data_IF_580558502925
#
_entry.id   IF_580558502925
#
_cell.length_a   1.000
_cell.length_b   1.000
_cell.length_c   1.000
_cell.angle_alpha   90.00
_cell.angle_beta   90.00
_cell.angle_gamma   90.00
#
_symmetry.space_group_name_H-M   'P 1'
#
loop_
_entity.id
_entity.type
_entity.pdbx_description
1 polymer ?
#
# COMPACT_ATOMS: atom_id res chain seq x y z
N UNK A 1 21.22 20.15 -18.65
CA UNK A 1 20.18 20.26 -17.76
C UNK A 1 20.60 19.61 -16.78
N UNK A 2 20.85 20.88 -15.10
CA UNK A 2 21.07 20.51 -13.46
C UNK A 2 20.24 21.12 -13.12
N UNK A 3 18.58 20.69 -12.71
CA UNK A 3 17.67 20.84 -11.88
C UNK A 3 17.91 20.26 -11.07
N UNK A 4 17.46 19.97 -9.71
CA UNK A 4 17.44 19.43 -8.44
C UNK A 4 16.48 18.51 -8.80
N UNK A 5 16.77 17.13 -8.88
CA UNK A 5 15.76 15.86 -9.42
C UNK A 5 14.90 15.91 -8.26
N UNK A 6 13.64 15.55 -8.01
CA UNK A 6 12.83 14.86 -6.95
C UNK A 6 13.40 13.34 -7.08
N UNK A 7 13.00 12.78 -5.77
CA UNK A 7 13.20 11.28 -5.40
C UNK A 7 12.45 10.47 -6.40
N UNK A 8 11.30 10.76 -6.85
CA UNK A 8 10.39 10.22 -8.01
C UNK A 8 9.97 10.50 -9.44
N UNK A 9 11.54 11.57 -9.54
CA UNK A 9 11.14 12.09 -11.09
C UNK A 9 11.35 11.14 -12.54
N UNK A 10 10.08 11.39 -13.15
CA UNK A 10 10.21 10.28 -13.78
C UNK A 10 9.91 8.98 -14.05
N UNK A 11 9.85 8.74 -12.60
CA UNK A 11 8.91 7.37 -12.29
C UNK A 11 7.62 6.91 -12.64
N UNK A 12 7.54 5.73 -13.21
CA UNK A 12 5.88 5.57 -13.55
C UNK A 12 5.20 4.77 -12.12
N UNK A 13 4.26 5.45 -11.50
CA UNK A 13 3.26 5.34 -10.55
C UNK A 13 1.94 4.65 -11.61
N UNK A 14 1.40 3.87 -11.22
CA UNK A 14 0.07 3.39 -11.37
C UNK A 14 -0.81 3.82 -10.62
N UNK A 15 -2.07 4.27 -11.29
CA UNK A 15 -3.18 5.16 -10.21
C UNK A 15 -4.14 3.37 -10.36
N UNK A 16 -4.88 3.49 -9.59
CA UNK A 16 -6.00 2.60 -9.33
C UNK A 16 -7.33 3.60 -9.72
N UNK A 17 -7.98 2.99 -10.62
CA UNK A 17 -9.13 3.17 -11.17
C UNK A 17 -10.49 3.99 -10.62
N UNK A 18 -10.26 4.07 -9.11
CA UNK A 18 -11.09 4.72 -8.51
C UNK A 18 -10.45 5.64 -7.60
N UNK A 19 -9.10 6.47 -8.06
CA UNK A 19 -8.52 7.58 -7.85
C UNK A 19 -8.13 8.51 -8.65
N UNK A 20 -9.55 9.48 -8.71
CA UNK A 20 -8.97 10.37 -9.87
C UNK A 20 -8.00 11.11 -10.62
N UNK A 21 -7.98 10.91 -11.58
CA UNK A 21 -7.00 11.71 -12.67
C UNK A 21 -7.68 12.69 -13.63
N UNK A 22 -7.61 13.86 -13.46
CA UNK A 22 -8.37 14.67 -14.53
C UNK A 22 -8.06 15.21 -15.85
N UNK A 23 -6.97 14.32 -16.50
CA UNK A 23 -6.29 13.84 -17.89
C UNK A 23 -7.58 13.57 -18.89
N UNK A 24 -6.83 12.60 -19.61
CA UNK A 24 -7.59 11.53 -20.60
C UNK A 24 -8.28 10.44 -20.53
N UNK A 25 -7.23 10.39 -19.22
CA UNK A 25 -7.62 8.64 -18.51
C UNK A 25 -9.15 8.81 -17.81
N UNK A 26 -9.86 7.32 -18.05
CA UNK A 26 -10.80 7.31 -17.15
C UNK A 26 -11.01 6.90 -15.70
N UNK A 27 -11.82 7.57 -14.95
CA UNK A 27 -12.07 7.22 -13.55
C UNK A 27 -13.09 6.51 -13.22
N UNK A 28 -13.22 5.38 -13.30
CA UNK A 28 -14.56 4.07 -13.18
C UNK A 28 -14.86 3.73 -12.26
N UNK A 29 -14.04 3.28 -10.96
CA UNK A 29 -13.71 2.95 -10.31
C UNK A 29 -14.34 1.13 -10.63
N UNK A 30 -14.04 0.59 -11.89
CA UNK A 30 -14.61 -0.83 -12.52
C UNK A 30 -15.82 -0.96 -12.62
N UNK A 31 -16.75 0.66 -12.51
CA UNK A 31 -18.71 0.49 -13.07
C UNK A 31 -18.50 1.39 -14.50
N UNK A 32 -19.66 0.12 -14.97
CA UNK A 32 -20.22 0.69 -16.23
C UNK A 32 -20.29 1.94 -16.25
N UNK A 33 -21.07 2.28 -14.97
CA UNK A 33 -22.01 3.75 -14.81
C UNK A 33 -21.14 4.66 -14.96
N UNK A 34 -19.63 4.66 -14.77
CA UNK A 34 -19.01 5.66 -14.92
C UNK A 34 -18.13 6.03 -15.83
N UNK A 35 -18.67 5.14 -17.01
CA UNK A 35 -17.57 5.46 -18.67
C UNK A 35 -17.76 6.62 -18.74
N UNK A 36 -17.09 7.50 -19.19
CA UNK A 36 -17.11 8.61 -19.98
C UNK A 36 -17.31 9.65 -19.14
N UNK A 37 -17.63 9.58 -17.73
CA UNK A 37 -17.43 10.55 -16.81
C UNK A 37 -16.39 11.70 -16.72
N UNK A 38 -16.65 12.85 -16.05
CA UNK A 38 -15.10 13.64 -16.19
C UNK A 38 -15.24 13.76 -14.48
N UNK A 39 -14.31 13.92 -13.96
CA UNK A 39 -13.52 14.06 -12.50
C UNK A 39 -13.32 15.55 -12.80
N UNK A 40 -13.80 15.93 -11.57
CA UNK A 40 -13.58 17.58 -11.51
C UNK A 40 -12.17 17.94 -11.37
N UNK A 41 -11.70 17.48 -10.75
CA UNK A 41 -10.12 17.78 -10.60
C UNK A 41 -9.36 16.27 -10.15
N UNK A 42 -7.83 16.10 -10.27
CA UNK A 42 -7.17 15.27 -10.03
C UNK A 42 -7.75 14.96 -8.31
N UNK A 43 -7.18 13.77 -7.37
CA UNK A 43 -7.24 13.65 -6.46
C UNK A 43 -5.67 13.98 -5.65
N UNK A 44 -5.64 14.06 -4.54
CA UNK A 44 -4.89 15.15 -4.16
C UNK A 44 -3.84 14.23 -3.72
N UNK A 45 -3.72 13.10 -3.59
CA UNK A 45 -2.29 12.20 -3.86
C UNK A 45 -1.66 12.47 -5.26
N UNK A 46 -2.55 12.76 -6.62
CA UNK A 46 -2.30 12.50 -7.92
C UNK A 46 -1.60 13.74 -7.91
N UNK A 47 -2.37 14.84 -7.29
CA UNK A 47 -1.53 16.07 -7.16
C UNK A 47 -0.45 16.44 -6.72
N UNK A 48 -0.13 15.54 -5.63
CA UNK A 48 1.49 15.51 -4.64
C UNK A 48 2.22 14.64 -5.69
N UNK A 49 2.02 13.68 -6.50
CA UNK A 49 2.28 12.88 -7.07
C UNK A 49 3.35 13.42 -8.58
N UNK A 50 2.43 14.55 -9.31
CA UNK A 50 2.46 15.49 -10.33
C UNK A 50 3.64 16.38 -9.92
N UNK A 51 3.42 16.63 -8.98
CA UNK A 51 4.10 18.09 -8.15
C UNK A 51 5.85 17.67 -7.93
N UNK A 52 6.06 15.97 -7.97
CA UNK A 52 7.33 15.41 -7.99
C UNK A 52 7.93 14.90 -9.29
N UNK A 53 7.20 15.42 -10.15
CA UNK A 53 7.89 14.75 -11.75
C UNK A 53 7.48 13.45 -11.77
N UNK A 54 6.32 12.42 -10.76
CA UNK A 54 6.07 11.10 -11.14
C UNK A 54 5.44 11.38 -12.33
N UNK A 55 5.08 10.08 -13.86
CA UNK A 55 4.86 9.77 -14.82
C UNK A 55 3.31 8.69 -14.07
N UNK A 56 2.45 9.48 -14.03
CA UNK A 56 1.06 8.22 -14.29
C UNK A 56 1.08 7.67 -14.98
N UNK A 57 0.35 6.46 -14.77
CA UNK A 57 -0.27 5.24 -15.63
C UNK A 57 -1.61 4.83 -14.99
N UNK A 58 -2.66 4.74 -15.48
CA UNK A 58 -3.90 4.64 -15.29
C UNK A 58 -3.57 2.98 -15.22
N UNK A 59 -4.37 2.24 -14.03
CA UNK A 59 -4.27 0.78 -13.33
C UNK A 59 -6.01 0.37 -13.24
N UNK A 60 -6.06 -0.64 -14.19
CA UNK A 60 -6.88 -1.87 -14.00
C UNK A 60 -8.30 -1.40 -13.55
N UNK A 61 -9.02 -1.86 -13.90
CA UNK A 61 -10.52 -1.76 -14.00
C UNK A 61 -11.04 -3.21 -13.98
N UNK A 62 -12.12 -3.65 -13.41
CA UNK A 62 -12.77 -4.68 -13.51
C UNK A 62 -13.84 -4.97 -15.06
N UNK A 63 -13.68 -3.95 -15.67
CA UNK A 63 -14.09 -4.04 -16.81
C UNK A 63 -13.54 -5.20 -17.82
N UNK A 64 -12.19 -5.58 -17.79
CA UNK A 64 -11.73 -6.46 -18.27
C UNK A 64 -11.24 -7.61 -18.25
N UNK A 65 -12.30 -8.79 -17.62
CA UNK A 65 -12.43 -10.07 -17.10
C UNK A 65 -11.16 -9.95 -15.85
N UNK A 66 -11.53 -11.09 -15.17
CA UNK A 66 -11.12 -10.97 -13.62
C UNK A 66 -8.93 -11.50 -13.93
N UNK A 67 -8.10 -10.52 -13.88
CA UNK A 67 -6.76 -10.86 -13.86
C UNK A 67 -7.00 -12.03 -13.03
N UNK A 68 -5.49 -12.67 -13.32
CA UNK A 68 -4.72 -14.14 -13.04
C UNK A 68 -3.74 -13.47 -11.40
N UNK A 69 -3.54 -14.20 -10.66
CA UNK A 69 -2.23 -13.89 -10.11
C UNK A 69 -1.49 -13.97 -10.64
N UNK A 70 -0.47 -13.26 -10.15
CA UNK A 70 1.02 -13.13 -10.82
C UNK A 70 1.89 -14.21 -10.48
N UNK A 71 1.83 -15.32 -9.46
CA UNK A 71 2.19 -16.23 -9.24
C UNK A 71 2.31 -17.60 -9.73
N UNK A 72 0.58 -17.67 -9.80
CA UNK A 72 -0.26 -18.64 -9.98
C UNK A 72 -1.11 -18.69 -10.81
N UNK A 73 -0.83 -19.21 -11.87
CA UNK A 73 -1.20 -19.68 -13.25
C UNK A 73 -2.85 -20.13 -13.32
N UNK A 74 -3.78 -19.08 -13.44
CA UNK A 74 -5.15 -18.95 -12.82
C UNK A 74 -6.09 -19.40 -11.89
N UNK A 75 -4.71 -18.46 -10.48
CA UNK A 75 -4.99 -18.44 -9.05
C UNK A 75 -5.66 -17.23 -8.84
N UNK A 76 -6.43 -17.03 -8.22
CA UNK A 76 -7.17 -15.88 -7.71
C UNK A 76 -5.77 -14.67 -6.98
N UNK A 77 -6.22 -13.85 -7.42
CA UNK A 77 -5.00 -12.29 -7.35
C UNK A 77 -5.75 -11.60 -6.23
N UNK A 78 -7.02 -12.07 -5.53
CA UNK A 78 -7.59 -11.16 -4.41
C UNK A 78 -8.18 -9.74 -5.03
N UNK A 79 -8.55 -8.59 -4.16
CA UNK A 79 -8.61 -7.13 -4.66
C UNK A 79 -9.42 -6.99 -3.53
N UNK A 80 -9.39 -5.26 -4.23
CA UNK A 80 -10.29 -5.11 -5.22
C UNK A 80 -8.55 -4.61 -5.80
N UNK A 81 -7.91 -4.45 -5.46
CA UNK A 81 -6.48 -4.04 -6.31
C UNK A 81 -5.81 -4.70 -6.94
N UNK A 82 -6.12 -5.92 -7.08
CA UNK A 82 -5.49 -6.90 -7.85
C UNK A 82 -4.64 -6.43 -9.00
N UNK A 83 -5.05 -5.80 -10.02
CA UNK A 83 -4.40 -5.56 -11.02
C UNK A 83 -2.92 -4.40 -10.72
N UNK A 84 -3.51 -3.28 -9.98
CA UNK A 84 -2.32 -2.77 -9.37
C UNK A 84 -0.85 -3.63 -9.04
N UNK A 85 -1.34 -4.67 -7.91
CA UNK A 85 -0.59 -5.71 -7.22
C UNK A 85 0.40 -6.38 -8.58
N UNK A 86 -0.63 -6.98 -9.12
CA UNK A 86 0.19 -7.97 -10.30
C UNK A 86 1.34 -6.94 -11.00
N UNK A 87 0.45 -5.49 -11.45
CA UNK A 87 1.59 -4.61 -12.39
C UNK A 87 2.59 -4.54 -11.81
N UNK A 88 2.77 -4.17 -10.39
CA UNK A 88 4.08 -3.51 -9.60
C UNK A 88 4.62 -4.69 -9.43
N UNK A 89 4.28 -6.40 -9.27
CA UNK A 89 5.11 -7.58 -8.93
C UNK A 89 5.33 -8.00 -10.69
N UNK A 90 5.02 -8.02 -11.63
CA UNK A 90 5.00 -8.20 -12.59
C UNK A 90 6.37 -6.87 -13.68
N UNK A 91 6.60 -5.94 -13.01
CA UNK A 91 7.21 -4.54 -13.26
C UNK A 91 6.88 -3.95 -14.80
N UNK A 92 5.50 -4.44 -14.29
CA UNK A 92 4.95 -3.62 -15.39
C UNK A 92 4.55 -1.36 -15.14
N UNK A 93 4.61 -1.48 -14.02
CA UNK A 93 5.32 -0.18 -13.16
C UNK A 93 6.24 -0.28 -12.32
N UNK A 94 7.06 0.92 -11.78
CA UNK A 94 7.67 0.82 -10.50
C UNK A 94 6.41 1.13 -9.18
N UNK A 95 5.64 1.23 -8.65
CA UNK A 95 4.88 1.15 -7.74
C UNK A 95 3.72 1.64 -8.15
N UNK A 96 2.28 1.54 -7.35
CA UNK A 96 1.10 1.77 -7.55
C UNK A 96 0.53 2.49 -5.82
N UNK A 97 -0.46 3.24 -6.42
CA UNK A 97 -1.10 4.16 -5.37
C UNK A 97 -2.90 3.37 -5.90
N UNK A 98 -3.02 2.72 -4.02
CA UNK A 98 -4.37 2.00 -4.11
C UNK A 98 -5.23 2.74 -3.38
N UNK A 99 -6.25 1.92 -3.22
CA UNK A 99 -7.32 2.32 -2.00
C UNK A 99 -7.48 1.15 -1.12
N UNK A 100 -7.67 1.15 -0.02
CA UNK A 100 -7.89 0.09 1.34
C UNK A 100 -9.43 0.58 1.88
N UNK A 101 -10.27 -0.56 1.72
CA UNK A 101 -11.21 -0.53 2.69
C UNK A 101 -11.22 -1.50 3.52
N UNK A 102 -11.13 -2.76 3.41
CA UNK A 102 -10.85 -3.85 4.10
C UNK A 102 -10.12 -4.42 3.47
N UNK A 103 -8.75 -4.71 3.40
CA UNK A 103 -7.78 -5.96 2.86
C UNK A 103 -7.51 -5.44 1.37
N UNK A 104 -8.22 -4.52 0.72
CA UNK A 104 -7.80 -4.18 -0.37
C UNK A 104 -6.58 -4.01 -0.95
N UNK A 105 -5.50 -3.68 -0.53
CA UNK A 105 -4.50 -3.84 -0.44
C UNK A 105 -3.42 -4.99 0.21
N UNK A 106 -3.52 -5.18 1.45
CA UNK A 106 -2.94 -6.10 2.00
C UNK A 106 -2.96 -7.86 1.55
N UNK A 107 -4.24 -8.17 0.85
CA UNK A 107 -4.23 -9.28 0.54
C UNK A 107 -3.69 -9.63 -0.99
N UNK A 108 -4.43 -9.06 -1.82
CA UNK A 108 -3.03 -8.47 -3.51
C UNK A 108 -1.83 -8.52 -3.28
N UNK A 109 -1.46 -7.79 -2.56
CA UNK A 109 0.13 -7.45 -2.20
C UNK A 109 0.53 -8.93 -1.58
N UNK A 110 0.06 -9.55 -0.84
CA UNK A 110 0.28 -10.87 -0.24
C UNK A 110 0.23 -11.54 -1.28
N UNK A 111 -0.61 -11.97 -2.20
CA UNK A 111 -0.69 -12.73 -3.57
C UNK A 111 0.41 -12.61 -4.39
N UNK A 112 0.78 -11.24 -4.93
CA UNK A 112 1.81 -10.74 -5.93
C UNK A 112 3.15 -10.50 -5.32
N UNK A 113 3.80 -10.93 -3.50
CA UNK A 113 5.11 -11.30 -3.14
C UNK A 113 4.98 -9.65 -3.67
N UNK A 114 4.67 -8.36 -3.35
CA UNK A 114 4.90 -7.12 -2.87
C UNK A 114 5.13 -6.54 -1.80
N UNK A 115 5.17 -5.39 -1.57
CA UNK A 115 4.65 -4.18 -0.29
C UNK A 115 4.05 -3.64 -0.41
N UNK A 116 2.21 -3.92 0.51
CA UNK A 116 1.45 -3.02 0.37
C UNK A 116 1.52 -2.36 1.98
N UNK A 117 0.57 -1.48 2.10
CA UNK A 117 0.91 -0.50 3.42
C UNK A 117 -0.84 0.04 3.27
N UNK A 118 -0.89 -0.32 4.66
CA UNK A 118 -2.09 0.31 5.04
C UNK A 118 -1.88 1.23 6.14
N UNK A 119 -1.68 2.48 6.04
CA UNK A 119 -1.38 3.87 7.04
C UNK A 119 -2.60 4.14 7.87
N UNK A 120 -2.48 5.00 9.28
CA UNK A 120 -3.44 5.29 9.48
C UNK A 120 -4.35 6.04 8.33
N UNK A 121 -5.85 5.50 8.98
CA UNK A 121 -7.19 6.68 8.31
C UNK A 121 -6.78 8.01 8.59
N UNK A 122 -7.02 8.95 7.33
CA UNK A 122 -6.98 10.42 7.36
C UNK A 122 -5.18 10.83 6.74
N UNK A 123 -4.21 9.93 7.36
CA UNK A 123 -2.64 9.94 6.66
C UNK A 123 -2.61 10.88 5.36
N UNK A 124 -3.51 10.21 4.55
CA UNK A 124 -3.71 10.49 3.05
C UNK A 124 -4.81 11.10 3.13
N UNK A 125 -4.98 12.11 1.87
CA UNK A 125 -6.47 12.49 1.43
C UNK A 125 -7.18 11.37 0.57
N UNK A 126 -8.32 11.33 1.21
CA UNK A 126 -9.55 10.57 -0.37
C UNK A 126 -10.47 11.73 -0.74
N UNK A 127 -9.91 12.40 -0.79
CA UNK A 127 -10.53 13.52 -1.65
C UNK A 127 -10.50 13.42 -3.36
N UNK A 128 -11.32 13.23 -4.06
CA UNK A 128 -12.01 12.49 -5.36
C UNK A 128 -11.25 11.27 -5.55
N UNK A 129 -11.59 10.38 -4.12
CA UNK A 129 -11.36 9.49 -4.52
C UNK A 129 -12.85 8.72 -4.75
N UNK A 130 -13.30 7.79 -5.64
CA UNK A 130 -14.89 7.23 -5.44
C UNK A 130 -14.65 6.26 -3.95
N UNK A 131 -15.79 6.43 -3.01
CA UNK A 131 -15.74 6.45 -1.26
C UNK A 131 -16.54 4.86 -1.57
N UNK A 132 -16.06 3.97 -0.32
CA UNK A 132 -17.11 2.83 0.05
C UNK A 132 -17.25 3.13 1.68
N UNK A 133 -16.41 3.80 2.34
CA UNK A 133 -16.46 3.68 3.82
C UNK A 133 -15.68 4.64 3.88
N UNK A 134 -16.62 6.07 4.60
CA UNK A 134 -15.69 7.47 5.32
C UNK A 134 -14.18 6.87 6.42
N UNK A 135 -15.28 5.81 6.94
CA UNK A 135 -14.58 5.17 7.98
C UNK A 135 -13.09 4.60 7.97
N UNK A 136 -13.40 3.79 7.23
CA UNK A 136 -12.09 2.77 6.87
C UNK A 136 -11.24 2.81 5.71
N UNK A 137 -11.49 3.85 4.61
CA UNK A 137 -11.39 4.31 3.17
C UNK A 137 -9.51 4.43 3.83
N UNK A 138 -9.09 4.62 2.93
CA UNK A 138 -7.57 5.28 2.73
C UNK A 138 -6.95 4.96 1.67
N UNK A 139 -6.21 5.80 1.32
CA UNK A 139 -4.81 5.83 -0.13
C UNK A 139 -3.81 5.34 0.12
N UNK A 140 -2.93 4.46 -0.15
CA UNK A 140 -1.99 4.14 0.20
C UNK A 140 -0.74 3.48 -1.21
N UNK A 141 -0.05 3.56 -0.62
CA UNK A 141 0.95 3.23 -1.59
C UNK A 141 1.57 1.34 -1.50
N UNK A 142 1.99 0.64 -2.72
CA UNK A 142 2.12 -0.74 -3.18
C UNK A 142 3.57 -0.18 -4.00
N UNK A 143 4.47 -1.21 -3.47
CA UNK A 143 6.08 -1.49 -3.67
C UNK A 143 6.77 -3.05 -3.93
N UNK A 144 7.90 -2.74 -4.34
CA UNK A 144 8.51 -4.11 -4.60
C UNK A 144 9.26 -4.13 -2.97
N UNK A 145 9.47 -2.80 -2.55
CA UNK A 145 10.67 -2.73 -1.72
C UNK A 145 9.56 -2.02 0.12
N UNK A 146 9.96 -2.14 1.14
CA UNK A 146 9.26 -1.38 2.07
C UNK A 146 10.10 0.15 2.08
N UNK A 147 10.91 0.50 1.32
CA UNK A 147 11.53 1.42 0.74
C UNK A 147 10.68 2.48 -0.31
N UNK A 148 10.56 1.78 -1.12
CA UNK A 148 9.30 2.07 -2.27
C UNK A 148 8.10 2.79 -1.29
N UNK A 149 7.37 1.97 -0.68
CA UNK A 149 6.72 2.42 -0.11
C UNK A 149 6.80 3.12 0.81
N UNK A 150 7.67 3.30 1.59
CA UNK A 150 7.89 4.22 2.46
C UNK A 150 8.05 5.69 1.85
N UNK A 151 9.08 5.61 0.54
CA UNK A 151 9.10 6.99 0.07
C UNK A 151 8.13 7.76 -0.91
N UNK A 152 7.29 6.76 -1.26
CA UNK A 152 5.63 7.07 -1.80
C UNK A 152 4.88 7.68 -0.61
N UNK A 153 4.76 7.00 0.35
CA UNK A 153 4.15 7.43 1.66
C UNK A 153 4.47 8.67 2.17
N UNK A 154 5.41 9.16 2.11
CA UNK A 154 6.17 10.46 2.30
C UNK A 154 5.57 11.73 1.13
N UNK A 155 5.11 11.19 -0.29
CA UNK A 155 5.20 11.50 -1.08
C UNK A 155 3.61 12.31 -1.14
N UNK A 156 2.68 11.22 -0.88
CA UNK A 156 1.27 11.67 -1.16
C UNK A 156 0.82 11.67 -0.07
N UNK A 157 1.09 11.65 1.40
CA UNK A 157 0.91 12.22 2.81
C UNK A 157 0.75 13.90 2.69
N UNK A 158 -0.68 14.20 3.06
CA UNK A 158 -0.77 15.75 3.69
C UNK A 158 -1.74 15.79 3.99
N UNK A 159 -2.20 17.21 4.41
CA UNK A 159 -3.29 18.01 5.14
C UNK A 159 -3.96 18.78 3.75
N UNK A 160 -5.43 17.84 3.75
CA UNK A 160 -6.60 18.31 2.51
C UNK A 160 -7.93 19.08 3.34
N UNK A 161 -8.18 20.21 2.67
CA UNK A 161 -9.54 21.09 3.65
C UNK A 161 -10.57 20.57 3.00
N UNK A 162 -10.29 19.51 1.74
CA UNK A 162 -11.70 18.66 1.35
C UNK A 162 -11.60 17.45 1.94
N UNK A 163 -10.79 16.64 2.87
CA UNK A 163 -10.83 15.45 3.42
C UNK A 163 -10.21 16.17 5.59
N UNK A 164 -11.37 16.13 5.88
CA UNK A 164 -11.55 16.15 7.45
C UNK A 164 -10.78 15.31 8.31
N UNK A 165 -10.42 13.72 7.59
CA UNK A 165 -9.77 12.66 8.13
C UNK A 165 -8.43 13.20 8.07
N UNK A 166 -8.07 13.69 7.22
CA UNK A 166 -6.46 14.55 7.26
C UNK A 166 -6.01 15.51 8.52
N UNK A 167 -6.86 16.29 8.60
CA UNK A 167 -6.38 16.86 9.99
C UNK A 167 -6.56 16.48 11.11
N UNK A 168 -7.09 15.69 11.54
CA UNK A 168 -7.12 14.04 12.64
C UNK A 168 -5.33 14.12 12.99
N UNK A 169 -5.02 13.28 11.63
CA UNK A 169 -3.65 13.18 11.92
C UNK A 169 -2.53 13.81 11.91
N UNK A 170 -3.08 15.49 12.10
CA UNK A 170 -1.92 16.27 12.00
C UNK A 170 -0.68 15.81 13.18
N UNK A 171 -0.75 15.49 13.93
CA UNK A 171 0.27 14.95 15.49
C UNK A 171 0.96 13.66 15.04
N UNK A 172 0.46 13.01 14.18
CA UNK A 172 1.32 11.93 14.07
C UNK A 172 1.97 11.80 12.36
N UNK A 173 2.13 12.86 11.90
CA UNK A 173 2.68 12.95 10.43
C UNK A 173 3.81 12.97 10.94
N UNK A 174 4.75 12.43 10.06
CA UNK A 174 6.07 12.56 9.71
C UNK A 174 6.27 13.22 8.21
N UNK A 175 7.50 13.77 7.97
CA UNK A 175 7.53 14.62 7.15
C UNK A 175 8.63 13.25 5.99
N UNK A 176 9.46 12.81 6.80
CA UNK A 176 10.30 11.56 6.05
C UNK A 176 9.97 10.34 6.66
N UNK A 177 9.51 9.53 6.15
CA UNK A 177 8.97 7.99 6.37
C UNK A 177 10.43 7.26 6.23
N UNK A 178 11.37 7.41 5.30
CA UNK A 178 12.52 6.20 5.06
C UNK A 178 13.54 6.56 6.43
N UNK A 179 13.62 7.86 6.86
CA UNK A 179 14.51 7.46 8.09
C UNK A 179 13.67 6.48 9.38
N UNK A 180 12.95 6.25 9.16
CA UNK A 180 12.76 4.83 10.19
C UNK A 180 12.99 3.72 9.18
N UNK A 181 13.63 3.31 8.22
CA UNK A 181 14.48 2.32 7.73
C UNK A 181 15.42 2.20 8.52
N UNK A 182 15.99 1.24 9.88
CA UNK A 182 16.88 1.75 10.79
C UNK A 182 17.41 0.01 10.65
N UNK A 183 16.75 -1.21 9.76
CA UNK A 183 17.20 -2.51 9.74
C UNK A 183 17.05 -2.91 10.74
N UNK A 184 18.04 -3.72 10.94
CA UNK A 184 18.00 -4.55 12.21
C UNK A 184 18.13 -3.76 13.52
N UNK A 185 18.72 -2.75 13.26
CA UNK A 185 19.23 -2.23 14.54
C UNK A 185 17.86 -1.84 14.88
N UNK A 186 17.04 -1.23 14.34
CA UNK A 186 15.33 -0.91 14.56
C UNK A 186 14.43 -2.03 15.52
N UNK A 187 15.14 -3.30 15.44
CA UNK A 187 14.37 -4.51 15.50
C UNK A 187 15.13 -4.31 17.58
N UNK A 188 15.62 -3.75 17.73
CA UNK A 188 16.57 -3.56 19.34
C UNK A 188 15.31 -2.95 19.76
N UNK A 189 15.14 -3.23 21.03
CA UNK A 189 14.08 -3.05 22.29
C UNK A 189 12.33 -2.87 21.35
N UNK A 190 12.30 -3.33 20.17
CA UNK A 190 11.05 -3.35 19.57
C UNK A 190 9.98 -4.82 20.41
N UNK A 191 8.69 -4.24 20.80
CA UNK A 191 7.73 -4.98 21.50
C UNK A 191 6.95 -5.74 20.29
N UNK A 192 6.86 -6.83 19.98
CA UNK A 192 5.75 -7.58 19.67
C UNK A 192 4.30 -8.10 19.78
N UNK A 193 3.15 -7.51 19.40
CA UNK A 193 2.29 -8.18 20.23
C UNK A 193 2.12 -9.45 18.96
N UNK A 194 1.53 -10.49 19.18
CA UNK A 194 1.21 -11.94 18.18
C UNK A 194 0.04 -12.07 18.73
N UNK A 195 -1.20 -11.48 18.26
CA UNK A 195 -2.39 -11.81 18.03
C UNK A 195 -3.06 -13.25 18.18
N UNK A 196 -2.86 -14.06 18.68
CA UNK A 196 -2.77 -15.58 18.95
C UNK A 196 -4.15 -16.31 18.21
N UNK A 197 -5.43 -15.44 18.87
CA UNK A 197 -6.52 -15.81 18.43
C UNK A 197 -7.11 -15.63 16.67
N UNK A 198 -6.13 -15.00 16.41
CA UNK A 198 -6.28 -14.76 14.10
C UNK A 198 -5.48 -16.11 14.20
N UNK A 199 -4.58 -17.34 14.60
CA UNK A 199 -4.05 -18.29 14.59
C UNK A 199 -4.70 -19.53 14.72
N UNK A 200 -6.08 -18.99 14.86
CA UNK A 200 -6.86 -20.59 15.01
C UNK A 200 -6.69 -21.80 14.47
N UNK A 201 -6.68 -23.38 15.78
CA UNK A 201 -6.57 -24.97 15.21
C UNK A 201 -4.88 -25.17 15.43
N UNK A 202 -4.14 -24.31 14.91
CA UNK A 202 -3.11 -24.58 14.84
C UNK A 202 -1.83 -23.62 15.24
N UNK A 203 -1.66 -22.53 16.42
CA UNK A 203 -0.98 -21.36 16.33
C UNK A 203 0.33 -22.13 16.15
N UNK A 204 0.67 -23.14 17.12
CA UNK A 204 1.78 -23.52 17.20
C UNK A 204 2.49 -24.52 15.66
N UNK A 205 1.92 -25.11 15.21
CA UNK A 205 2.44 -25.58 13.68
C UNK A 205 2.66 -24.24 12.78
N UNK A 206 1.69 -23.41 12.18
CA UNK A 206 2.09 -22.47 11.31
C UNK A 206 3.01 -20.93 12.03
N UNK A 207 3.14 -21.34 13.14
CA UNK A 207 4.36 -20.55 13.88
C UNK A 207 5.85 -20.75 13.40
N UNK A 208 5.86 -22.17 13.92
CA UNK A 208 7.11 -22.92 13.69
C UNK A 208 7.77 -23.20 12.51
N UNK A 209 6.88 -23.21 11.06
CA UNK A 209 7.12 -22.84 10.17
C UNK A 209 7.19 -21.82 9.56
N UNK A 210 6.71 -20.65 9.96
CA UNK A 210 6.96 -19.61 9.67
C UNK A 210 8.60 -19.12 10.02
N UNK A 211 8.51 -19.54 11.46
CA UNK A 211 10.19 -19.49 12.36
C UNK A 211 11.38 -19.91 11.59
N UNK A 212 11.23 -21.55 11.02
CA UNK A 212 12.42 -21.89 10.20
C UNK A 212 12.16 -21.17 8.78
N UNK A 213 11.17 -20.77 8.41
CA UNK A 213 11.33 -19.81 7.40
C UNK A 213 12.56 -19.01 7.60
N UNK A 214 12.15 -18.01 8.73
CA UNK A 214 12.99 -16.76 9.09
C UNK A 214 14.84 -17.12 9.62
N UNK A 215 15.55 -18.46 9.27
CA UNK A 215 16.94 -18.73 9.40
C UNK A 215 18.21 -18.18 9.07
N UNK A 216 17.60 -16.92 8.07
CA UNK A 216 18.44 -16.03 8.12
C UNK A 216 19.09 -14.67 8.73
N UNK A 217 20.26 -14.34 8.73
CA UNK A 217 20.81 -13.42 9.64
C UNK A 217 19.72 -12.55 10.20
N UNK A 218 18.93 -12.01 9.19
CA UNK A 218 18.46 -10.26 9.41
C UNK A 218 16.59 -11.39 9.89
N UNK A 219 15.73 -12.13 9.61
CA UNK A 219 15.06 -13.24 9.99
C UNK A 219 15.52 -13.40 11.54
N UNK A 220 16.73 -13.85 11.78
CA UNK A 220 16.89 -14.59 13.01
C UNK A 220 16.37 -13.57 14.25
N UNK A 221 16.74 -12.37 14.08
CA UNK A 221 16.68 -11.31 14.70
C UNK A 221 15.01 -11.27 15.06
N UNK A 222 14.05 -11.18 14.09
CA UNK A 222 12.65 -11.17 14.12
C UNK A 222 12.19 -12.86 14.67
N UNK A 223 12.52 -13.81 14.52
CA UNK A 223 12.46 -15.10 14.86
C UNK A 223 12.94 -15.19 16.50
N UNK A 224 13.84 -14.56 16.74
CA UNK A 224 14.19 -14.74 18.35
C UNK A 224 13.20 -13.67 18.75
N UNK A 225 13.19 -12.22 18.70
CA UNK A 225 12.00 -11.55 18.88
C UNK A 225 10.12 -11.89 19.09
N UNK A 226 10.14 -12.74 18.01
CA UNK A 226 8.78 -13.71 18.48
C UNK A 226 8.62 -14.44 19.46
N UNK A 227 9.76 -15.77 19.36
CA UNK A 227 9.91 -16.84 19.90
C UNK A 227 10.17 -16.31 21.40
N UNK A 228 10.74 -14.81 21.45
CA UNK A 228 10.77 -14.01 23.11
C UNK A 228 9.18 -13.87 23.56
N UNK A 229 8.85 -13.14 22.61
CA UNK A 229 7.03 -12.89 23.16
C UNK A 229 6.18 -14.37 23.08
N UNK A 230 6.57 -15.23 22.48
CA UNK A 230 5.53 -16.86 22.70
C UNK A 230 5.78 -17.19 23.92
N UNK A 231 6.77 -17.06 24.13
CA UNK A 231 7.31 -17.69 25.86
C UNK A 231 7.07 -16.91 26.70
N UNK A 232 7.16 -15.38 26.87
CA UNK A 232 6.96 -14.26 27.75
C UNK A 232 5.76 -13.68 27.90
N UNK A 233 4.98 -13.98 27.40
CA UNK A 233 3.13 -13.49 27.75
C UNK A 233 2.82 -15.02 27.83
N UNK A 234 2.62 -14.76 28.99
CA UNK A 234 1.06 -15.65 29.64
C UNK A 234 -0.30 -15.26 29.36
N UNK A 235 -0.82 -15.89 28.59
CA UNK A 235 -2.75 -16.12 28.16
C UNK A 235 -2.83 -14.85 27.38
#
# INVERSE_FOLDING_TARGET
MHGSRSLLHEIPILIKDNIATNDRMETTAGGLALVGSRVPCDAFVVQRLIQVDAIILEGWSARGDASSSAYVANGDPSGSSSGSAIATSAGLCAAAIETETAGSIVMPSSLADIVGLKPTVGLTSRSSVTPISYDHDTVRPMGKTVEDVALLLEVIQGIDNRDNATQQTRIIRHQNYTQFLLGVEGLRYLRLGVIRQVFHYNFRHHISYYLSELENRTMKSLRDLIKFNIEHTDQ
#
